data_IF_318396862622
#
_entry.id   IF_318396862622
#
_cell.length_a   1.000
_cell.length_b   1.000
_cell.length_c   1.000
_cell.angle_alpha   90.00
_cell.angle_beta   90.00
_cell.angle_gamma   90.00
#
_symmetry.space_group_name_H-M   'P 1'
#
loop_
_entity.id
_entity.type
_entity.pdbx_description
1 polymer ?
#
# COMPACT_ATOMS: atom_id res chain seq x y z
N UNK A 1 63.20 34.74 -57.92
CA UNK A 1 63.92 35.08 -57.04
C UNK A 1 63.13 34.83 -55.63
N UNK A 2 63.30 33.63 -54.96
CA UNK A 2 64.35 33.62 -53.39
C UNK A 2 63.65 34.82 -52.47
N UNK A 3 62.88 34.72 -51.53
CA UNK A 3 63.54 33.91 -50.28
C UNK A 3 62.69 33.55 -49.29
N UNK A 4 63.16 32.90 -48.80
CA UNK A 4 62.96 31.81 -47.06
C UNK A 4 62.77 32.21 -46.29
N UNK A 5 61.97 32.07 -45.71
CA UNK A 5 61.86 32.38 -43.98
C UNK A 5 61.04 30.93 -42.98
N UNK A 6 61.83 30.31 -42.81
CA UNK A 6 61.21 29.29 -41.39
C UNK A 6 61.18 30.06 -39.79
N UNK A 7 59.73 29.98 -39.90
CA UNK A 7 59.45 30.05 -37.94
C UNK A 7 58.46 29.30 -36.94
N UNK A 8 59.41 28.25 -37.22
CA UNK A 8 59.16 27.07 -35.53
C UNK A 8 58.22 28.05 -34.74
N UNK A 9 56.95 27.24 -34.42
CA UNK A 9 56.55 27.24 -32.73
C UNK A 9 55.03 26.74 -32.32
N UNK A 10 55.13 25.63 -31.91
CA UNK A 10 54.37 25.05 -30.77
C UNK A 10 53.00 24.89 -31.47
N UNK A 11 52.32 23.47 -31.32
CA UNK A 11 51.06 23.23 -30.87
C UNK A 11 50.44 22.96 -29.72
N UNK A 12 48.93 23.62 -30.00
CA UNK A 12 47.90 23.53 -29.04
C UNK A 12 46.68 22.75 -29.48
N UNK A 13 47.07 21.37 -28.73
CA UNK A 13 45.71 20.62 -28.30
C UNK A 13 45.05 21.67 -27.05
N UNK A 14 43.76 22.11 -27.78
CA UNK A 14 42.93 22.33 -26.26
C UNK A 14 41.90 21.47 -25.83
N UNK A 15 42.60 20.35 -24.80
CA UNK A 15 42.19 19.54 -24.16
C UNK A 15 40.27 20.26 -23.58
N UNK A 16 39.39 19.90 -24.25
CA UNK A 16 38.08 20.46 -23.62
C UNK A 16 37.59 19.15 -22.23
N UNK A 17 37.83 19.62 -21.25
CA UNK A 17 38.02 18.70 -20.24
C UNK A 17 35.59 18.78 -19.77
N UNK A 18 35.09 17.63 -20.39
CA UNK A 18 33.92 17.88 -20.09
C UNK A 18 33.75 16.90 -18.59
N UNK A 19 33.41 18.19 -17.95
CA UNK A 19 32.33 17.75 -16.21
C UNK A 19 31.09 17.24 -17.00
N UNK A 20 31.28 16.04 -17.44
CA UNK A 20 29.97 15.29 -17.13
C UNK A 20 29.57 14.57 -15.78
N UNK A 21 29.10 15.87 -15.57
CA UNK A 21 28.84 14.98 -13.76
C UNK A 21 27.78 14.14 -13.83
N UNK A 22 27.78 12.87 -13.59
CA UNK A 22 26.98 11.88 -13.15
C UNK A 22 25.55 12.32 -12.38
N UNK A 23 24.79 12.15 -12.84
CA UNK A 23 24.23 12.35 -11.31
C UNK A 23 23.94 11.56 -10.11
N UNK A 24 24.07 12.62 -9.14
CA UNK A 24 24.11 11.58 -7.63
C UNK A 24 22.90 10.71 -7.61
N UNK A 25 22.93 9.34 -7.73
CA UNK A 25 22.23 8.90 -7.45
C UNK A 25 21.37 8.66 -6.11
N UNK A 26 19.92 9.58 -5.79
CA UNK A 26 19.74 9.29 -5.11
C UNK A 26 19.60 7.35 -4.07
N UNK A 27 19.96 7.41 -2.75
CA UNK A 27 20.04 6.08 -2.10
C UNK A 27 18.67 5.47 -1.85
N UNK A 28 18.26 5.23 -2.24
CA UNK A 28 17.28 3.91 -1.87
C UNK A 28 17.65 3.25 -0.88
N UNK A 29 16.65 2.90 0.27
CA UNK A 29 16.59 2.67 1.32
C UNK A 29 15.84 1.24 1.33
N UNK A 30 16.17 -0.21 1.49
CA UNK A 30 14.68 -1.17 1.57
C UNK A 30 14.89 -1.21 2.72
N UNK A 31 13.80 -1.20 3.22
CA UNK A 31 13.11 -1.77 4.31
C UNK A 31 12.10 -2.87 4.84
N UNK A 32 11.73 -4.08 4.96
CA UNK A 32 10.87 -5.37 5.29
C UNK A 32 10.68 -4.64 7.04
N UNK A 33 9.12 -4.82 6.77
CA UNK A 33 8.62 -4.92 8.21
C UNK A 33 7.32 -5.90 8.12
N UNK A 34 7.32 -6.52 9.50
CA UNK A 34 6.14 -7.50 10.21
C UNK A 34 4.97 -7.01 10.17
N UNK A 35 3.70 -7.21 9.06
CA UNK A 35 2.54 -6.75 9.54
C UNK A 35 1.69 -7.40 9.69
N UNK A 36 0.84 -6.80 11.15
CA UNK A 36 -0.21 -7.21 11.78
C UNK A 36 -1.40 -6.51 11.48
N UNK A 37 -2.48 -6.18 11.88
CA UNK A 37 -3.39 -5.71 12.00
C UNK A 37 -5.16 -5.79 12.06
N UNK A 38 -5.89 -5.36 11.94
CA UNK A 38 -7.38 -5.31 11.38
C UNK A 38 -7.93 -3.95 11.00
N UNK A 39 -9.01 -4.80 10.35
CA UNK A 39 -9.87 -3.53 9.88
C UNK A 39 -11.67 -4.02 10.45
N UNK A 40 -12.30 -2.86 10.96
CA UNK A 40 -13.77 -3.02 11.08
C UNK A 40 -14.70 -1.93 9.62
N UNK A 41 -15.57 -3.07 9.47
CA UNK A 41 -16.63 -2.56 8.71
C UNK A 41 -17.65 -2.03 8.76
N UNK A 42 -17.56 -0.96 9.04
CA UNK A 42 -18.86 -0.12 9.64
C UNK A 42 -20.28 -0.28 9.04
N UNK A 43 -20.29 -1.16 7.67
CA UNK A 43 -22.12 -1.60 7.19
C UNK A 43 -22.46 -2.60 7.92
N UNK A 44 -21.55 -3.59 8.72
CA UNK A 44 -21.67 -5.21 8.98
C UNK A 44 -21.16 -4.73 10.39
N UNK A 45 -20.53 -4.12 10.56
CA UNK A 45 -19.45 -4.35 12.44
C UNK A 45 -18.37 -5.39 12.56
N UNK A 46 -18.41 -5.97 11.42
CA UNK A 46 -17.37 -7.02 11.48
C UNK A 46 -15.86 -6.44 11.42
N UNK A 47 -15.04 -7.57 12.25
CA UNK A 47 -14.17 -7.08 12.68
C UNK A 47 -13.04 -7.95 11.45
N UNK A 48 -12.32 -7.64 10.88
CA UNK A 48 -11.61 -8.85 9.97
C UNK A 48 -9.58 -8.68 10.15
N UNK A 49 -9.48 -9.89 10.41
CA UNK A 49 -8.00 -9.67 10.56
C UNK A 49 -6.91 -9.49 9.39
N UNK A 50 -6.16 -8.63 9.67
CA UNK A 50 -5.53 -8.44 8.61
C UNK A 50 -3.44 -9.19 8.53
N UNK A 51 -3.11 -9.96 7.89
CA UNK A 51 -1.56 -10.58 7.99
C UNK A 51 -2.10 -11.73 9.08
N UNK A 52 -0.87 -12.62 9.10
CA UNK A 52 0.71 -11.76 9.02
C UNK A 52 0.99 -11.82 7.88
N UNK A 53 1.40 -10.41 7.23
CA UNK A 53 2.30 -10.42 6.15
C UNK A 53 3.73 -9.60 6.14
N UNK A 54 3.96 -9.51 5.15
CA UNK A 54 5.79 -8.82 4.95
C UNK A 54 5.11 -7.72 4.18
N UNK A 55 5.73 -6.52 4.63
CA UNK A 55 5.46 -5.33 3.45
C UNK A 55 7.50 -5.14 3.15
N UNK A 56 7.28 -5.06 1.71
CA UNK A 56 8.69 -4.62 0.97
C UNK A 56 8.62 -3.41 1.16
N UNK A 57 9.48 -2.46 1.29
CA UNK A 57 9.22 -0.36 1.32
C UNK A 57 10.41 -0.15 0.63
N UNK A 58 10.26 0.43 -0.25
CA UNK A 58 11.54 1.33 -1.29
C UNK A 58 11.61 2.50 -0.62
N UNK A 59 12.55 3.54 0.51
CA UNK A 59 12.69 4.52 0.47
C UNK A 59 13.80 5.23 0.03
N UNK A 60 13.30 6.44 -0.57
CA UNK A 60 13.88 7.41 -1.45
C UNK A 60 14.91 8.71 -0.50
N UNK A 61 15.39 9.01 -1.13
CA UNK A 61 16.06 10.14 -0.34
C UNK A 61 15.57 11.11 1.17
N UNK A 62 14.46 11.55 -0.30
CA UNK A 62 13.66 12.72 -0.15
C UNK A 62 12.15 12.22 1.23
N UNK A 63 12.53 10.77 1.37
CA UNK A 63 11.27 10.50 2.22
C UNK A 63 10.32 9.80 1.21
N UNK A 64 9.84 9.78 0.16
CA UNK A 64 8.63 9.25 -0.67
C UNK A 64 9.34 7.79 -0.60
N UNK A 65 8.16 6.75 -0.77
CA UNK A 65 8.45 6.00 -0.55
C UNK A 65 7.36 4.87 -1.70
N UNK A 66 8.11 3.82 -1.91
CA UNK A 66 6.90 2.67 -2.46
C UNK A 66 6.77 1.26 -1.88
N UNK A 67 5.77 1.02 -1.77
CA UNK A 67 6.18 -0.67 -0.88
C UNK A 67 5.28 -1.96 -1.72
N UNK A 68 5.23 -2.90 -1.34
CA UNK A 68 4.00 -4.21 -1.71
C UNK A 68 4.04 -4.95 -0.54
N UNK A 69 3.06 -5.37 -0.79
CA UNK A 69 2.31 -5.66 0.49
C UNK A 69 1.54 -6.68 0.04
N UNK A 70 1.98 -7.84 0.37
CA UNK A 70 0.62 -9.06 -0.31
C UNK A 70 -0.07 -9.21 1.22
N UNK A 71 -1.57 -9.21 1.46
CA UNK A 71 -2.55 -9.95 2.73
C UNK A 71 -3.05 -11.11 2.26
N UNK A 72 -3.03 -11.65 3.24
CA UNK A 72 -3.56 -13.12 3.38
C UNK A 72 -5.08 -13.38 3.08
N UNK A 73 -5.41 -13.73 2.27
CA UNK A 73 -7.45 -14.24 2.08
C UNK A 73 -7.65 -14.30 3.25
N UNK A 74 -8.89 -13.94 3.96
CA UNK A 74 -9.48 -14.24 5.93
C UNK A 74 -10.39 -14.45 5.52
N UNK A 75 -11.21 -15.15 6.33
CA UNK A 75 -12.84 -16.07 6.69
C UNK A 75 -13.34 -14.46 7.43
N UNK A 76 -14.41 -14.37 7.25
CA UNK A 76 -15.02 -12.87 8.06
C UNK A 76 -16.52 -13.70 8.53
N UNK A 77 -17.00 -13.13 9.85
CA UNK A 77 -18.73 -13.47 9.81
C UNK A 77 -18.96 -12.50 10.44
N UNK A 78 -20.48 -11.70 10.44
CA UNK A 78 -21.22 -10.86 10.93
C UNK A 78 -22.60 -11.62 11.07
N UNK A 79 -23.44 -10.88 12.02
CA UNK A 79 -24.92 -11.25 12.07
C UNK A 79 -25.37 -10.25 11.28
N UNK A 80 -26.23 -10.55 10.32
CA UNK A 80 -27.37 -9.23 9.46
C UNK A 80 -28.85 -9.50 10.00
N UNK A 81 -28.96 -8.22 10.55
CA UNK A 81 -30.22 -8.01 11.49
C UNK A 81 -29.78 -8.80 13.06
N UNK A 82 -28.82 -8.99 13.71
CA UNK A 82 -28.55 -9.09 14.40
C UNK A 82 -28.60 -10.61 14.91
N UNK A 83 -29.38 -11.45 14.22
CA UNK A 83 -29.36 -13.33 14.51
C UNK A 83 -29.62 -13.76 12.82
N UNK A 84 -28.92 -13.61 12.13
CA UNK A 84 -28.60 -14.29 10.66
C UNK A 84 -27.25 -14.07 10.31
N UNK A 85 -26.66 -15.23 10.52
CA UNK A 85 -25.21 -15.65 10.82
C UNK A 85 -25.17 -15.30 9.08
N UNK A 86 -23.81 -14.50 8.91
CA UNK A 86 -23.50 -14.51 7.13
C UNK A 86 -21.86 -14.63 7.56
N UNK A 87 -20.71 -15.60 6.36
CA UNK A 87 -20.10 -15.55 6.49
C UNK A 87 -19.17 -15.71 5.29
N UNK A 88 -18.25 -15.13 4.74
CA UNK A 88 -17.51 -14.78 3.53
C UNK A 88 -16.21 -14.94 3.45
N UNK A 89 -15.51 -15.56 2.73
CA UNK A 89 -13.85 -15.24 2.31
C UNK A 89 -13.79 -14.13 2.01
N UNK A 90 -12.92 -13.29 2.16
CA UNK A 90 -12.31 -12.12 1.66
C UNK A 90 -10.80 -12.11 1.25
N UNK A 91 -10.97 -11.84 0.20
CA UNK A 91 -9.41 -11.59 -0.93
C UNK A 91 -8.90 -10.15 -1.01
N UNK A 92 -7.81 -9.92 -1.03
CA UNK A 92 -7.23 -8.61 -1.36
C UNK A 92 -6.74 -8.26 -2.19
N UNK A 93 -6.57 -7.79 -3.42
CA UNK A 93 -6.32 -7.86 -4.91
C UNK A 93 -5.69 -6.20 -4.84
N UNK A 94 -4.39 -6.47 -4.82
CA UNK A 94 -3.51 -5.02 -4.77
C UNK A 94 -3.54 -4.59 -6.36
N UNK A 95 -4.38 -3.41 -6.81
CA UNK A 95 -3.75 -2.76 -8.21
C UNK A 95 -2.76 -1.82 -8.45
N UNK A 96 -1.78 -2.14 -7.59
CA UNK A 96 -0.69 -1.14 -7.63
C UNK A 96 0.25 -1.31 -6.14
N UNK A 97 1.67 -0.46 -6.27
CA UNK A 97 2.21 -0.36 -5.22
C UNK A 97 1.94 0.39 -4.30
N UNK A 98 1.99 0.03 -2.77
CA UNK A 98 1.42 0.83 -1.80
C UNK A 98 2.41 2.21 -1.97
N UNK A 99 1.61 3.56 -1.72
CA UNK A 99 2.64 4.92 -1.96
C UNK A 99 2.41 5.70 -0.59
N UNK A 100 3.65 6.37 0.10
CA UNK A 100 3.60 6.83 0.82
C UNK A 100 4.70 8.67 0.94
N UNK A 101 4.54 8.80 2.30
CA UNK A 101 5.71 9.75 2.27
C UNK A 101 6.24 9.52 4.01
N UNK A 102 7.61 9.61 4.37
CA UNK A 102 7.97 9.55 5.68
C UNK A 102 8.51 11.04 6.06
N UNK A 103 7.94 11.81 6.37
CA UNK A 103 8.10 13.35 7.00
C UNK A 103 9.03 13.13 8.32
N UNK A 104 9.74 14.13 8.49
CA UNK A 104 10.19 14.58 9.58
C UNK A 104 9.60 15.76 10.10
N UNK A 105 9.51 15.64 11.59
CA UNK A 105 8.43 16.61 12.26
C UNK A 105 9.20 16.79 13.47
N UNK A 106 9.77 17.52 13.53
CA UNK A 106 10.90 17.69 14.80
C UNK A 106 12.22 16.64 14.89
N UNK A 107 12.17 16.33 15.90
CA UNK A 107 12.86 14.88 16.29
C UNK A 107 12.65 13.44 15.91
N UNK A 108 11.06 13.31 15.27
CA UNK A 108 10.31 12.32 14.80
C UNK A 108 10.25 12.31 13.32
N UNK A 109 9.82 11.10 13.05
CA UNK A 109 9.12 11.01 11.96
C UNK A 109 7.51 10.52 11.95
N UNK A 110 7.08 10.98 10.72
CA UNK A 110 5.47 10.09 11.01
C UNK A 110 5.57 9.78 9.40
N UNK A 111 4.57 8.76 9.03
CA UNK A 111 4.51 7.89 8.30
C UNK A 111 2.93 8.48 7.63
N UNK A 112 2.96 8.59 5.92
CA UNK A 112 1.72 8.56 5.57
C UNK A 112 1.78 7.49 4.25
N UNK A 113 0.76 6.81 4.20
CA UNK A 113 0.54 5.49 3.23
C UNK A 113 -1.40 5.69 2.57
N UNK A 114 -0.91 5.22 1.19
CA UNK A 114 -1.87 5.05 0.77
C UNK A 114 -1.77 3.65 -0.24
N UNK A 115 -2.94 2.42 -0.29
CA UNK A 115 -2.83 1.19 -0.87
C UNK A 115 -4.15 1.67 -1.70
N UNK A 116 -4.28 0.54 -2.58
CA UNK A 116 -5.58 0.56 -3.43
C UNK A 116 -5.40 -0.48 -3.95
N UNK A 117 -6.93 -1.31 -3.30
CA UNK A 117 -6.93 -2.84 -3.60
C UNK A 117 -8.69 -2.96 -4.33
N UNK A 118 -9.04 -4.27 -4.97
CA UNK A 118 -10.50 -5.03 -5.41
C UNK A 118 -10.17 -5.36 -4.14
N UNK A 119 -11.54 -5.25 -3.35
CA UNK A 119 -11.66 -6.32 -2.29
C UNK A 119 -12.62 -7.46 -3.11
N UNK A 120 -12.68 -8.94 -3.00
CA UNK A 120 -12.85 -10.01 -3.55
C UNK A 120 -13.46 -10.43 -2.69
N UNK A 121 -15.05 -10.83 -2.57
CA UNK A 121 -15.74 -11.97 -1.95
C UNK A 121 -16.22 -13.00 -2.22
N UNK A 122 -15.68 -14.57 -1.73
CA UNK A 122 -15.89 -15.54 -2.11
C UNK A 122 -16.77 -16.98 -1.03
N UNK A 123 -16.91 -17.84 -1.44
CA UNK A 123 -17.90 -18.86 -0.19
C UNK A 123 -18.51 -18.25 0.34
N UNK A 124 -19.56 -17.10 0.02
CA UNK A 124 -20.74 -16.66 1.25
C UNK A 124 -21.64 -17.77 1.50
N UNK A 125 -21.88 -17.47 2.98
CA UNK A 125 -23.02 -18.36 3.20
C UNK A 125 -24.01 -17.96 4.74
N UNK A 126 -24.87 -18.11 4.23
CA UNK A 126 -25.90 -18.05 5.45
C UNK A 126 -26.65 -19.31 6.31
N UNK A 127 -25.91 -19.21 7.71
CA UNK A 127 -26.40 -20.44 8.45
C UNK A 127 -25.69 -21.77 7.78
N UNK A 128 -25.89 -22.49 7.39
CA UNK A 128 -25.28 -23.76 6.81
C UNK A 128 -25.58 -23.71 5.00
N UNK A 129 -26.16 -22.48 4.08
CA UNK A 129 -26.71 -22.85 2.93
C UNK A 129 -25.72 -22.11 2.55
N UNK A 130 -25.00 -22.14 1.63
CA UNK A 130 -23.74 -21.69 0.67
C UNK A 130 -24.88 -20.09 -0.74
N UNK A 131 -24.04 -19.34 -0.32
CA UNK A 131 -24.19 -18.55 -1.62
C UNK A 131 -24.06 -18.30 -2.59
N UNK A 132 -23.83 -18.67 -3.53
CA UNK A 132 -23.62 -18.21 -4.87
C UNK A 132 -23.23 -17.18 -5.00
N UNK A 133 -22.06 -16.29 -5.26
CA UNK A 133 -21.48 -15.28 -5.48
C UNK A 133 -20.78 -15.49 -6.86
N UNK A 134 -20.85 -15.35 -7.80
CA UNK A 134 -19.90 -15.74 -9.07
C UNK A 134 -18.31 -15.43 -8.78
N UNK A 135 -17.60 -16.18 -9.47
CA UNK A 135 -16.43 -16.32 -9.78
C UNK A 135 -15.54 -14.97 -9.28
N UNK A 136 -16.29 -13.71 -9.66
CA UNK A 136 -15.65 -12.52 -9.91
C UNK A 136 -16.14 -11.31 -8.94
N UNK A 137 -16.67 -11.82 -7.84
CA UNK A 137 -17.90 -11.08 -6.90
C UNK A 137 -16.87 -10.30 -6.17
N UNK A 138 -16.39 -8.55 -6.32
CA UNK A 138 -15.54 -7.70 -6.02
C UNK A 138 -16.26 -6.55 -6.05
N UNK A 139 -15.40 -5.65 -5.58
CA UNK A 139 -15.63 -4.23 -5.80
C UNK A 139 -15.79 -3.76 -7.24
N UNK A 140 -16.95 -2.90 -7.72
CA UNK A 140 -16.65 -2.36 -8.70
C UNK A 140 -15.04 -1.37 -9.39
N UNK A 141 -15.34 -0.58 -8.50
CA UNK A 141 -14.07 0.04 -8.12
C UNK A 141 -13.15 -0.24 -6.96
N UNK A 142 -12.16 0.12 -7.16
CA UNK A 142 -10.71 -0.28 -6.56
C UNK A 142 -10.84 0.67 -5.21
N UNK A 143 -10.43 -0.02 -3.92
CA UNK A 143 -11.26 0.64 -2.94
C UNK A 143 -9.55 1.38 -2.16
N UNK A 144 -9.57 2.58 -2.21
CA UNK A 144 -8.33 3.45 -1.48
C UNK A 144 -8.20 3.15 -0.06
N UNK A 145 -6.77 2.76 0.54
CA UNK A 145 -7.36 2.73 2.24
C UNK A 145 -5.53 3.21 2.59
N UNK A 146 -5.88 4.69 3.05
CA UNK A 146 -5.35 5.44 3.74
C UNK A 146 -4.57 4.62 5.29
N UNK A 147 -3.47 4.43 5.62
CA UNK A 147 -2.52 4.31 6.85
C UNK A 147 -1.59 4.72 7.05
N UNK A 148 -1.99 5.62 8.30
CA UNK A 148 -0.80 7.18 8.79
C UNK A 148 -0.95 6.67 10.47
N UNK A 149 0.60 7.53 10.42
CA UNK A 149 0.70 7.33 11.91
C UNK A 149 -0.05 8.29 12.84
N UNK A 150 -0.74 7.91 14.11
CA UNK A 150 -1.66 8.72 14.94
C UNK A 150 -1.24 9.82 15.09
N UNK A 151 -2.12 10.84 15.29
CA UNK A 151 -1.52 12.25 16.15
C UNK A 151 -0.67 12.08 16.91
N UNK A 152 0.07 12.60 17.66
CA UNK A 152 0.93 12.45 18.80
C UNK A 152 1.77 10.96 18.54
N UNK A 153 1.94 10.23 17.49
CA UNK A 153 3.00 9.01 17.92
C UNK A 153 3.42 9.10 16.78
N UNK A 154 4.59 8.40 15.95
CA UNK A 154 6.07 8.31 15.50
C UNK A 154 6.35 7.14 15.32
N UNK A 155 6.78 7.46 13.39
CA UNK A 155 7.21 5.99 13.30
C UNK A 155 8.60 5.53 12.89
N UNK A 156 9.33 4.79 13.66
CA UNK A 156 10.43 4.40 13.81
C UNK A 156 10.79 3.43 12.59
N UNK A 157 11.97 3.85 11.67
CA UNK A 157 12.82 2.86 10.40
C UNK A 157 12.76 1.29 10.79
N UNK A 158 13.68 1.23 12.59
CA UNK A 158 13.93 0.07 12.40
C UNK A 158 12.97 -0.84 13.56
N UNK A 159 11.83 0.05 14.79
CA UNK A 159 10.90 -1.05 15.30
C UNK A 159 9.49 -0.77 14.47
N UNK A 160 9.44 0.08 13.16
CA UNK A 160 8.18 0.15 12.90
C UNK A 160 7.21 0.89 13.72
N UNK A 161 6.07 0.90 13.76
CA UNK A 161 5.04 2.31 14.43
C UNK A 161 3.66 1.43 13.87
N UNK A 162 2.57 2.01 14.69
CA UNK A 162 0.86 1.81 14.72
C UNK A 162 1.07 2.85 13.21
N UNK A 163 -0.25 2.48 12.41
CA UNK A 163 -0.87 3.21 11.15
C UNK A 163 -2.32 2.99 11.43
N UNK A 164 -2.89 4.04 11.28
CA UNK A 164 -4.21 4.24 11.31
C UNK A 164 -5.05 4.61 10.42
N UNK A 165 -5.94 4.70 9.41
CA UNK A 165 -7.02 5.25 8.71
C UNK A 165 -8.52 4.68 8.38
N UNK A 166 -9.29 5.96 7.89
CA UNK A 166 -10.45 5.43 7.69
C UNK A 166 -10.82 5.20 5.83
N UNK A 167 -11.44 4.36 5.44
CA UNK A 167 -11.96 4.26 4.07
C UNK A 167 -13.20 4.07 3.82
N UNK A 168 -13.71 3.80 2.41
CA UNK A 168 -15.06 3.85 1.91
C UNK A 168 -15.04 2.65 1.27
N UNK A 169 -15.93 2.05 1.41
CA UNK A 169 -16.22 0.57 0.31
C UNK A 169 -17.08 0.88 -0.51
N UNK A 170 -17.29 0.51 -1.83
CA UNK A 170 -18.38 0.67 -2.93
C UNK A 170 -18.70 -0.47 -3.07
N UNK A 171 -19.51 -0.27 -4.24
CA UNK A 171 -20.42 -1.24 -4.59
C UNK A 171 -20.09 -2.48 -4.83
N UNK A 172 -20.46 -3.34 -4.86
CA UNK A 172 -19.59 -4.79 -5.58
C UNK A 172 -20.19 -5.14 -7.28
N UNK A 173 -19.83 -5.81 -7.84
CA UNK A 173 -20.02 -5.73 -9.28
C UNK A 173 -20.37 -7.54 -9.72
N UNK A 174 -20.84 -8.04 -9.95
CA UNK A 174 -20.17 -9.81 -10.81
C UNK A 174 -20.69 -10.70 -9.34
N UNK A 175 -21.53 -10.47 -8.27
CA UNK A 175 -21.89 -11.43 -7.22
C UNK A 175 -23.01 -12.04 -8.01
N UNK A 176 -23.81 -12.10 -8.75
CA UNK A 176 -25.13 -12.82 -9.68
C UNK A 176 -26.35 -12.32 -8.67
N UNK A 177 -27.17 -13.02 -8.37
CA UNK A 177 -27.95 -12.67 -7.76
C UNK A 177 -28.03 -12.36 -6.33
N UNK A 178 -26.99 -12.49 -6.05
CA UNK A 178 -26.39 -11.99 -4.57
C UNK A 178 -26.30 -10.24 -4.49
N UNK A 179 -25.97 -9.61 -5.42
CA UNK A 179 -25.35 -8.52 -5.73
C UNK A 179 -26.13 -7.56 -5.44
N UNK A 180 -27.38 -7.31 -5.13
CA UNK A 180 -28.45 -6.07 -4.49
C UNK A 180 -28.09 -6.52 -2.81
N UNK A 181 -28.58 -7.79 -2.64
CA UNK A 181 -27.83 -7.38 -0.73
C UNK A 181 -26.69 -7.05 -0.51
N UNK A 182 -25.97 -7.96 -1.20
CA UNK A 182 -24.44 -7.63 -0.66
C UNK A 182 -24.58 -6.05 -0.63
N UNK A 183 -24.86 -5.27 -1.86
CA UNK A 183 -24.62 -3.66 -1.99
C UNK A 183 -25.57 -3.19 -1.07
N UNK A 184 -26.53 -3.64 -0.23
CA UNK A 184 -27.84 -2.85 1.11
C UNK A 184 -26.96 -3.14 2.23
N UNK A 185 -25.93 -4.02 2.41
CA UNK A 185 -24.99 -4.33 3.71
C UNK A 185 -23.85 -4.24 3.64
N UNK A 186 -22.82 -4.48 2.84
CA UNK A 186 -21.27 -3.73 3.05
C UNK A 186 -21.08 -2.36 2.66
N UNK A 187 -21.18 -1.99 1.45
CA UNK A 187 -20.64 -0.84 0.95
C UNK A 187 -20.91 0.32 2.18
N UNK A 188 -20.00 1.37 1.79
CA UNK A 188 -20.46 2.29 2.73
C UNK A 188 -18.95 2.91 3.66
N UNK A 189 -19.28 4.31 4.13
CA UNK A 189 -17.94 5.07 4.43
C UNK A 189 -17.78 4.89 6.48
N UNK A 190 -16.94 5.09 7.01
CA UNK A 190 -16.81 4.62 8.49
C UNK A 190 -16.03 3.54 8.74
N UNK A 191 -15.28 3.13 7.93
CA UNK A 191 -14.48 2.05 8.11
C UNK A 191 -13.11 1.89 8.26
N UNK A 192 -13.07 1.75 9.12
CA UNK A 192 -11.48 1.76 9.94
C UNK A 192 -10.42 0.60 9.55
N UNK A 193 -9.14 1.10 9.59
CA UNK A 193 -7.95 0.47 9.75
C UNK A 193 -7.23 0.49 10.50
N UNK A 194 -6.42 -0.39 11.21
CA UNK A 194 -5.38 -0.02 12.16
C UNK A 194 -4.18 -1.35 11.78
N UNK A 195 -2.85 -0.75 11.56
CA UNK A 195 -2.01 -1.45 10.88
C UNK A 195 -0.91 -1.43 12.23
N UNK A 196 0.02 -2.73 12.59
CA UNK A 196 1.22 -2.40 12.98
C UNK A 196 2.41 -2.72 12.54
N UNK A 197 3.03 -2.00 11.92
CA UNK A 197 4.43 -2.50 11.37
C UNK A 197 5.61 -2.51 12.48
N UNK A 198 6.31 -3.81 12.24
CA UNK A 198 7.02 -4.14 13.29
C UNK A 198 8.52 -4.36 12.96
N UNK A 199 9.78 -4.42 13.48
CA UNK A 199 11.03 -5.77 12.94
C UNK A 199 11.42 -4.78 11.67
N UNK A 200 11.42 -3.62 11.94
CA UNK A 200 12.34 -2.86 10.58
C UNK A 200 13.61 -3.72 10.03
N UNK A 201 13.62 -4.09 8.81
CA UNK A 201 14.93 -5.02 8.45
C UNK A 201 15.07 -4.20 7.27
N UNK A 202 16.52 -3.77 7.32
CA UNK A 202 17.51 -3.59 5.78
C UNK A 202 17.24 -4.45 4.69
N UNK A 203 16.55 -4.84 3.90
CA UNK A 203 16.96 -5.60 2.62
C UNK A 203 18.15 -5.44 1.51
N UNK A 204 18.66 -5.95 1.46
CA UNK A 204 19.56 -6.35 0.29
C UNK A 204 18.98 -6.44 -0.91
#
# INVERSE_FOLDING_TARGET
MKNTIRLLSAAALALGLGLTGSPAQAATINVDYDVNGSTITAGTGSSITLGPAIMHSFVEADGSFTGDMVLPGTRTSFNLAGFIPITADVNFEPTGPTTGQLTRVDRQRILASTSTYYVRLSNLRVGFFPLFAGADCRTSDPVTVPANTPVGEFFDIAAGGRLVGEYTIGEFENCGFNTGVINSVIPGDGNTIELHLTNGRIAN
#
